data_IF_903377915759
#
_entry.id   IF_903377915759
#
_cell.length_a   1.000
_cell.length_b   1.000
_cell.length_c   1.000
_cell.angle_alpha   90.00
_cell.angle_beta   90.00
_cell.angle_gamma   90.00
#
_symmetry.space_group_name_H-M   'P 1'
#
loop_
_entity.id
_entity.type
_entity.pdbx_description
1 polymer ?
#
# COMPACT_ATOMS: atom_id res chain seq x y z
N UNK A 1 11.37 -6.76 -3.55
CA UNK A 1 9.92 -7.14 -2.72
C UNK A 1 9.27 -5.84 -3.57
N UNK A 2 8.14 -5.96 -2.99
CA UNK A 2 6.81 -5.23 -3.81
C UNK A 2 6.63 -4.02 -3.69
N UNK A 3 5.94 -3.22 -4.06
CA UNK A 3 6.06 -0.85 -3.61
C UNK A 3 4.36 -1.17 -3.41
N UNK A 4 4.34 -0.27 -2.58
CA UNK A 4 3.08 0.08 -2.19
C UNK A 4 2.80 1.20 -1.20
N UNK A 5 1.67 2.17 -1.21
CA UNK A 5 1.26 3.05 -0.72
C UNK A 5 0.03 4.01 -0.91
N UNK A 6 -0.01 4.92 -0.51
CA UNK A 6 -1.21 5.78 -0.46
C UNK A 6 -1.02 7.17 -0.67
N UNK A 7 -1.41 7.96 -1.80
CA UNK A 7 -1.10 9.57 -2.06
C UNK A 7 -2.27 9.98 -1.79
N UNK A 8 -2.81 11.34 -1.06
CA UNK A 8 -3.12 11.82 -0.46
C UNK A 8 -3.44 13.49 -1.41
N UNK A 9 -4.49 13.97 -1.78
CA UNK A 9 -4.67 15.36 -2.44
C UNK A 9 -5.87 15.75 -2.43
N UNK A 10 -6.24 16.02 -1.35
CA UNK A 10 -7.72 16.77 -0.89
C UNK A 10 -7.65 17.63 -2.19
N UNK A 11 -6.67 18.84 -2.05
CA UNK A 11 -6.36 20.14 -3.46
C UNK A 11 -6.75 19.55 -4.55
N UNK A 12 -6.16 18.49 -5.21
CA UNK A 12 -6.63 18.18 -6.49
C UNK A 12 -5.45 18.35 -7.26
N UNK A 13 -3.97 18.52 -6.69
CA UNK A 13 -3.31 19.51 -7.13
C UNK A 13 -2.53 18.25 -8.05
N UNK A 14 -1.55 18.66 -8.95
CA UNK A 14 -0.93 18.07 -9.93
C UNK A 14 0.13 17.72 -9.58
N UNK A 15 0.70 16.30 -9.14
CA UNK A 15 1.50 15.29 -8.72
C UNK A 15 2.72 15.60 -9.19
N UNK A 16 3.64 15.92 -8.76
CA UNK A 16 4.94 16.36 -9.42
C UNK A 16 5.48 15.35 -10.30
N UNK A 17 6.12 15.60 -11.56
CA UNK A 17 6.33 14.83 -12.30
C UNK A 17 7.58 13.46 -11.66
N UNK A 18 8.13 13.65 -10.71
CA UNK A 18 9.33 13.34 -10.04
C UNK A 18 8.50 12.22 -9.51
N UNK A 19 7.47 12.65 -9.19
CA UNK A 19 7.12 11.44 -8.06
C UNK A 19 6.51 10.47 -8.93
N UNK A 20 5.90 10.95 -10.09
CA UNK A 20 4.89 10.21 -11.16
C UNK A 20 6.40 8.91 -11.45
N UNK A 21 7.34 9.63 -12.38
CA UNK A 21 8.90 9.45 -12.93
C UNK A 21 9.32 7.73 -11.32
N UNK A 22 9.27 8.29 -10.52
CA UNK A 22 9.64 7.70 -9.06
C UNK A 22 8.67 6.51 -9.38
N UNK A 23 7.26 6.44 -9.79
CA UNK A 23 6.59 5.44 -9.21
C UNK A 23 6.67 4.42 -10.60
N UNK A 24 6.79 5.09 -11.78
CA UNK A 24 7.30 4.02 -12.45
C UNK A 24 8.56 3.84 -12.93
N UNK A 25 9.47 3.55 -11.84
CA UNK A 25 10.93 2.87 -11.39
C UNK A 25 10.51 1.82 -10.66
N UNK A 26 9.59 2.43 -9.38
CA UNK A 26 9.23 1.26 -8.87
C UNK A 26 8.41 0.04 -9.80
N UNK A 27 7.61 0.35 -10.76
CA UNK A 27 6.92 -0.47 -11.73
C UNK A 27 7.81 -1.41 -11.85
N UNK A 28 8.82 -0.84 -13.05
CA UNK A 28 10.01 -1.69 -13.65
C UNK A 28 10.74 -2.64 -12.54
N UNK A 29 10.79 -2.49 -11.43
CA UNK A 29 11.66 -3.42 -10.21
C UNK A 29 10.58 -4.37 -9.61
N UNK A 30 9.15 -3.84 -9.96
CA UNK A 30 8.27 -4.80 -9.58
C UNK A 30 7.14 -5.46 -10.61
N UNK A 31 7.75 -6.13 -11.74
CA UNK A 31 6.97 -5.90 -12.70
C UNK A 31 5.53 -7.24 -13.00
N UNK A 32 5.29 -7.96 -11.62
CA UNK A 32 4.38 -9.14 -11.57
C UNK A 32 3.08 -8.68 -10.93
N UNK A 33 3.12 -7.55 -11.03
CA UNK A 33 1.24 -7.61 -11.04
C UNK A 33 1.02 -6.19 -10.81
N UNK A 34 0.23 -5.03 -11.09
CA UNK A 34 -0.16 -4.09 -10.71
C UNK A 34 -1.54 -3.69 -10.32
N UNK A 35 -1.68 -2.80 -9.25
CA UNK A 35 -2.39 -2.47 -8.59
C UNK A 35 -3.10 -0.94 -8.23
N UNK A 36 -3.95 -0.18 -8.79
CA UNK A 36 -4.67 0.80 -8.58
C UNK A 36 -5.86 1.50 -7.94
N UNK A 37 -6.35 1.54 -6.99
CA UNK A 37 -7.79 2.26 -6.58
C UNK A 37 -7.53 3.49 -6.48
N UNK A 38 -8.75 4.42 -6.50
CA UNK A 38 -9.24 5.69 -6.74
C UNK A 38 -10.70 6.24 -6.40
N UNK A 39 -11.18 7.03 -5.49
CA UNK A 39 -12.37 7.56 -5.49
C UNK A 39 -13.05 8.20 -6.29
N UNK A 40 -12.39 9.39 -7.13
CA UNK A 40 -12.85 10.60 -7.82
C UNK A 40 -11.61 10.93 -8.28
N UNK A 41 -11.80 10.36 -9.90
CA UNK A 41 -12.68 9.47 -10.44
C UNK A 41 -12.50 8.23 -9.74
N UNK A 42 -13.80 7.20 -9.54
CA UNK A 42 -13.62 5.88 -9.23
C UNK A 42 -13.04 5.02 -9.92
N UNK A 43 -12.11 4.37 -9.91
CA UNK A 43 -11.04 3.61 -10.63
C UNK A 43 -10.71 2.40 -9.72
N UNK A 44 -10.89 1.06 -10.23
CA UNK A 44 -10.43 0.03 -9.53
C UNK A 44 -9.94 -0.74 -10.77
N UNK A 45 -8.56 -1.31 -10.67
CA UNK A 45 -7.57 -1.70 -11.37
C UNK A 45 -6.74 -2.64 -10.90
N UNK A 46 -6.87 -3.95 -11.24
CA UNK A 46 -5.64 -4.97 -10.94
C UNK A 46 -5.40 -5.53 -12.60
N UNK A 47 -3.90 -5.89 -12.77
CA UNK A 47 -3.37 -6.10 -13.90
C UNK A 47 -2.55 -6.95 -14.47
N UNK A 48 -2.15 -7.36 -14.89
CA UNK A 48 -1.13 -7.71 -15.07
C UNK A 48 0.30 -6.98 -16.50
N UNK A 49 -0.37 -6.72 -17.41
CA UNK A 49 -0.11 -5.77 -18.37
C UNK A 49 0.56 -4.55 -18.15
N UNK A 50 1.98 -4.76 -17.84
CA UNK A 50 2.43 -2.95 -17.48
C UNK A 50 2.38 -1.84 -18.55
N UNK A 51 2.50 -1.97 -19.45
CA UNK A 51 2.27 -1.02 -20.72
C UNK A 51 0.36 -0.38 -20.53
N UNK A 52 -0.55 -1.21 -20.42
CA UNK A 52 -1.78 -0.96 -20.18
C UNK A 52 -1.99 -0.22 -18.96
N UNK A 53 -1.52 -1.04 -18.17
CA UNK A 53 -1.31 0.08 -16.12
C UNK A 53 -0.77 1.46 -16.59
N UNK A 54 0.57 1.09 -17.20
CA UNK A 54 0.90 2.96 -17.35
C UNK A 54 0.26 3.99 -18.13
N UNK A 55 -0.63 3.50 -18.93
CA UNK A 55 -1.10 3.94 -20.15
C UNK A 55 -2.36 4.60 -19.22
N UNK A 56 -3.06 3.52 -18.32
CA UNK A 56 -4.43 4.35 -17.28
C UNK A 56 -4.05 4.98 -15.90
N UNK A 57 -2.80 4.42 -15.78
CA UNK A 57 -1.98 5.05 -14.53
C UNK A 57 -1.85 6.80 -15.08
N UNK A 58 -1.29 7.15 -15.89
CA UNK A 58 -1.49 8.03 -16.12
C UNK A 58 -2.25 9.02 -16.67
N UNK A 59 -4.03 8.37 -17.28
CA UNK A 59 -4.99 9.30 -17.22
C UNK A 59 -5.24 9.37 -16.06
N UNK A 60 -5.30 8.40 -14.63
CA UNK A 60 -6.05 8.81 -13.61
C UNK A 60 -5.21 9.71 -12.80
N UNK A 61 -3.90 9.69 -13.06
CA UNK A 61 -3.02 10.92 -12.47
C UNK A 61 -3.45 12.27 -13.05
N UNK A 62 -3.24 12.43 -14.70
CA UNK A 62 -3.87 13.53 -15.11
C UNK A 62 -5.08 14.41 -14.54
N UNK A 63 -6.02 13.42 -14.00
CA UNK A 63 -7.68 13.75 -13.31
C UNK A 63 -7.43 14.08 -11.86
N UNK A 64 -5.91 14.11 -11.50
CA UNK A 64 -5.90 14.58 -10.13
C UNK A 64 -6.60 14.54 -9.03
N UNK A 65 -6.79 13.04 -8.90
CA UNK A 65 -7.40 12.30 -7.99
C UNK A 65 -7.52 12.59 -6.87
N UNK A 66 -8.19 12.99 -5.64
CA UNK A 66 -8.37 13.11 -3.92
C UNK A 66 -7.57 12.42 -3.57
N UNK A 67 -7.72 10.85 -3.92
CA UNK A 67 -6.96 9.76 -3.06
C UNK A 67 -6.59 8.54 -4.07
N UNK A 68 -5.22 8.15 -4.31
CA UNK A 68 -4.51 6.85 -4.57
C UNK A 68 -4.26 5.96 -3.85
N UNK A 69 -4.72 4.48 -4.15
CA UNK A 69 -3.77 3.62 -3.24
C UNK A 69 -3.53 2.73 -4.25
N UNK A 70 -2.26 2.50 -4.46
CA UNK A 70 -1.77 1.81 -5.29
C UNK A 70 -0.57 0.75 -4.62
N UNK A 71 -0.21 -0.66 -5.32
CA UNK A 71 0.60 -1.51 -5.47
C UNK A 71 1.42 -2.15 -6.92
N UNK A 72 2.78 -2.20 -6.98
CA UNK A 72 3.55 -2.94 -7.70
C UNK A 72 3.85 -3.79 -6.94
N UNK A 73 3.67 -5.15 -7.56
CA UNK A 73 3.87 -6.36 -7.22
C UNK A 73 5.46 -7.06 -7.98
N UNK A 74 5.93 -7.88 -6.90
CA UNK A 74 6.87 -8.37 -7.48
C UNK A 74 7.02 -10.07 -6.52
N UNK A 75 6.77 -11.10 -7.51
CA UNK A 75 6.56 -12.37 -6.60
C UNK A 75 7.28 -13.21 -6.27
N UNK A 76 7.74 -13.57 -5.12
CA UNK A 76 8.25 -14.27 -4.07
C UNK A 76 7.46 -15.42 -3.42
N UNK A 77 5.92 -15.42 -4.08
CA UNK A 77 4.96 -16.30 -3.38
C UNK A 77 3.70 -16.19 -4.35
N UNK A 78 3.22 -16.86 -4.62
CA UNK A 78 1.67 -17.68 -5.55
C UNK A 78 2.33 -17.47 -6.65
N UNK A 79 1.49 -17.60 -7.70
CA UNK A 79 2.02 -17.22 -9.25
C UNK A 79 1.64 -16.15 -9.52
N UNK A 80 2.28 -15.88 -10.86
CA UNK A 80 1.73 -14.49 -11.49
C UNK A 80 0.26 -14.56 -12.23
N UNK A 81 -0.62 -14.06 -11.69
CA UNK A 81 -1.64 -13.81 -11.62
C UNK A 81 -2.55 -12.85 -11.66
N UNK A 82 -3.65 -12.54 -12.03
CA UNK A 82 -4.22 -11.64 -11.71
C UNK A 82 -5.06 -11.49 -10.08
N UNK A 83 -5.52 -12.94 -9.85
CA UNK A 83 -6.07 -13.41 -8.27
C UNK A 83 -4.57 -13.03 -7.31
N UNK A 84 -3.81 -13.14 -7.45
CA UNK A 84 -2.83 -12.68 -6.44
C UNK A 84 -1.94 -11.54 -7.05
N UNK A 85 -2.81 -10.55 -7.53
CA UNK A 85 -2.07 -9.35 -7.67
C UNK A 85 -2.80 -8.73 -6.50
N UNK A 86 -2.24 -8.02 -5.42
CA UNK A 86 -2.80 -7.10 -4.13
C UNK A 86 -3.97 -6.69 -4.46
N UNK A 87 -4.45 -5.58 -3.24
CA UNK A 87 -5.69 -4.78 -3.40
C UNK A 87 -7.32 -5.53 -3.52
N UNK A 88 -7.20 -6.90 -3.28
CA UNK A 88 -8.30 -7.88 -2.35
C UNK A 88 -9.28 -6.52 -1.47
N UNK A 89 -10.49 -6.73 -1.81
CA UNK A 89 -11.58 -6.55 -0.37
C UNK A 89 -11.69 -7.09 0.70
N UNK A 90 -11.48 -7.32 1.55
CA UNK A 90 -12.29 -7.77 2.66
C UNK A 90 -12.78 -6.95 3.66
N UNK A 91 -14.07 -7.32 4.11
CA UNK A 91 -14.92 -6.23 4.56
C UNK A 91 -15.17 -4.78 3.74
N UNK A 92 -15.23 -3.10 4.39
CA UNK A 92 -14.97 -2.34 3.72
C UNK A 92 -13.13 -1.91 3.16
N UNK A 93 -12.54 -2.82 3.20
CA UNK A 93 -11.35 -2.69 2.76
C UNK A 93 -10.33 -2.89 1.63
N UNK A 94 -9.55 -2.02 1.06
CA UNK A 94 -8.62 -2.79 0.12
C UNK A 94 -7.25 -3.00 0.65
N UNK A 95 -6.64 -3.96 0.63
CA UNK A 95 -6.18 -4.32 1.61
C UNK A 95 -4.16 -4.48 0.45
N UNK A 96 -3.02 -3.92 0.51
CA UNK A 96 -2.25 -4.24 -0.33
C UNK A 96 -1.11 -4.41 1.36
N UNK A 97 0.48 -5.03 0.58
CA UNK A 97 1.29 -5.59 1.26
C UNK A 97 3.00 -5.36 0.23
N UNK A 98 3.41 -4.58 1.49
CA UNK A 98 5.18 -4.94 0.48
C UNK A 98 6.11 -5.83 1.70
N UNK A 99 6.53 -7.04 1.46
CA UNK A 99 6.86 -8.24 2.44
C UNK A 99 6.51 -9.31 2.31
N UNK A 100 6.82 -10.45 3.30
CA UNK A 100 6.38 -11.49 3.19
C UNK A 100 5.49 -12.39 4.60
N UNK A 101 4.75 -13.02 4.42
CA UNK A 101 4.19 -13.89 5.41
C UNK A 101 4.95 -15.50 6.05
N UNK A 102 5.43 -15.75 6.68
CA UNK A 102 6.46 -16.64 6.87
C UNK A 102 5.46 -17.82 6.95
N UNK A 103 4.41 -17.68 7.31
CA UNK A 103 3.66 -19.05 7.98
C UNK A 103 2.75 -19.75 5.93
N UNK A 104 3.16 -18.71 5.45
CA UNK A 104 2.26 -19.13 3.74
C UNK A 104 3.39 -19.13 2.95
N UNK A 105 4.59 -18.64 2.72
CA UNK A 105 5.68 -18.13 1.90
C UNK A 105 5.89 -19.73 0.86
N UNK A 106 5.75 -21.23 1.20
CA UNK A 106 6.10 -22.17 0.53
C UNK A 106 4.86 -22.49 -0.14
N UNK A 107 4.10 -21.79 -0.47
CA UNK A 107 2.29 -22.15 -1.25
C UNK A 107 2.71 -21.14 -2.62
N UNK A 108 1.78 -21.90 -3.76
CA UNK A 108 2.75 -21.76 -4.91
C UNK A 108 1.57 -21.09 -5.69
N UNK A 109 0.29 -21.39 -5.55
CA UNK A 109 -1.34 -21.27 -6.08
C UNK A 109 -1.63 -19.82 -5.85
N UNK A 110 -1.85 -19.15 -4.22
CA UNK A 110 -1.84 -18.43 -3.25
C UNK A 110 -0.87 -17.97 -2.60
N UNK A 111 -0.67 -16.13 -3.29
CA UNK A 111 0.12 -15.78 -2.50
C UNK A 111 0.31 -15.60 -1.04
N UNK A 112 0.99 -15.31 -0.18
CA UNK A 112 1.37 -15.69 1.54
C UNK A 112 0.01 -14.48 1.82
N UNK A 113 0.10 -13.16 1.59
CA UNK A 113 -0.32 -12.09 1.91
C UNK A 113 -2.28 -12.22 1.78
N UNK A 114 -2.52 -12.72 0.76
CA UNK A 114 -4.21 -13.54 0.38
C UNK A 114 -4.36 -14.34 1.49
N UNK A 115 -3.19 -15.52 1.43
CA UNK A 115 -4.19 -16.37 2.82
C UNK A 115 -3.81 -15.95 3.88
N UNK A 116 -3.09 -14.68 4.22
CA UNK A 116 -3.21 -14.11 5.91
C UNK A 116 -4.71 -13.24 5.69
N UNK A 117 -4.76 -12.35 4.60
CA UNK A 117 -5.57 -11.52 4.74
C UNK A 117 -7.20 -12.45 4.45
N UNK A 118 -7.51 -13.45 4.21
CA UNK A 118 -8.29 -14.39 4.13
C UNK A 118 -9.17 -14.91 5.19
N UNK A 119 -8.24 -15.01 6.16
CA UNK A 119 -8.12 -15.61 7.63
C UNK A 119 -9.37 -15.19 8.42
N UNK A 120 -9.88 -15.75 8.91
CA UNK A 120 -11.24 -15.25 10.00
C UNK A 120 -10.49 -14.52 10.63
N UNK A 121 -9.85 -14.74 11.86
CA UNK A 121 -9.22 -14.16 12.85
C UNK A 121 -8.61 -12.75 12.05
N UNK A 122 -8.55 -12.84 11.22
CA UNK A 122 -7.83 -11.85 10.66
C UNK A 122 -8.55 -10.24 10.20
N UNK A 123 -9.71 -10.99 9.77
CA UNK A 123 -11.29 -10.14 9.52
C UNK A 123 -11.80 -9.80 10.62
N UNK A 124 -11.70 -10.45 11.53
CA UNK A 124 -12.85 -10.27 13.00
C UNK A 124 -11.61 -9.28 13.58
N UNK A 125 -10.39 -9.44 13.39
CA UNK A 125 -9.76 -8.34 14.46
C UNK A 125 -9.97 -6.86 13.95
N UNK A 126 -9.43 -6.68 12.70
CA UNK A 126 -10.06 -6.04 11.85
C UNK A 126 -11.01 -4.95 12.15
N UNK A 127 -12.32 -5.81 11.32
CA UNK A 127 -13.77 -5.36 11.65
C UNK A 127 -13.99 -4.81 12.96
N UNK A 128 -13.29 -4.91 14.27
CA UNK A 128 -13.81 -5.26 15.59
C UNK A 128 -12.41 -3.95 15.94
N UNK A 129 -11.70 -3.45 15.06
CA UNK A 129 -10.58 -2.64 15.34
C UNK A 129 -9.35 -2.94 16.65
N UNK A 130 -9.78 -4.57 16.49
CA UNK A 130 -9.08 -4.53 17.86
C UNK A 130 -7.01 -4.54 17.47
N UNK A 131 -6.75 -3.71 17.68
CA UNK A 131 -5.84 -3.17 17.05
C UNK A 131 -4.33 -4.34 17.40
N UNK A 132 -4.52 -4.50 18.85
CA UNK A 132 -3.57 -5.54 19.36
C UNK A 132 -2.86 -6.55 18.86
N UNK A 133 -4.54 -7.01 18.90
CA UNK A 133 -4.50 -8.66 18.47
C UNK A 133 -4.55 -8.64 17.25
N UNK A 134 -4.92 -7.66 16.40
CA UNK A 134 -4.32 -7.89 14.69
C UNK A 134 -2.64 -7.61 14.62
N UNK A 135 -1.87 -6.75 15.47
CA UNK A 135 -0.85 -6.90 15.36
C UNK A 135 0.00 -8.19 15.84
N UNK A 136 -0.23 -8.57 17.20
CA UNK A 136 0.25 -9.69 17.55
C UNK A 136 -0.03 -10.74 16.83
N UNK A 137 -1.42 -10.95 16.16
CA UNK A 137 -1.68 -12.51 15.24
C UNK A 137 -0.85 -12.37 14.02
N UNK A 138 -0.43 -11.31 13.16
CA UNK A 138 0.40 -11.14 11.85
C UNK A 138 1.65 -11.21 12.22
N UNK A 139 2.10 -10.96 13.60
CA UNK A 139 3.49 -11.08 14.09
C UNK A 139 3.97 -12.61 14.18
N UNK A 140 2.87 -13.11 14.68
CA UNK A 140 2.50 -14.85 14.91
C UNK A 140 2.65 -15.46 13.99
N UNK A 141 1.72 -14.97 12.49
CA UNK A 141 2.23 -15.77 11.16
C UNK A 141 3.48 -15.34 10.45
N UNK A 142 4.58 -14.12 11.05
CA UNK A 142 5.71 -14.44 10.92
C UNK A 142 5.29 -12.95 9.53
N UNK A 143 4.66 -11.75 9.62
CA UNK A 143 4.86 -11.03 8.85
C UNK A 143 5.69 -10.34 9.15
N UNK A 144 6.92 -10.06 8.03
CA UNK A 144 7.44 -9.11 7.63
C UNK A 144 7.68 -7.79 6.60
N UNK A 145 7.69 -6.63 6.80
CA UNK A 145 6.91 -5.89 5.80
C UNK A 145 5.86 -4.81 6.62
N UNK A 146 5.60 -4.13 5.21
CA UNK A 146 4.41 -2.80 5.53
C UNK A 146 3.41 -2.92 4.82
N UNK A 147 2.18 -3.18 5.26
CA UNK A 147 0.83 -3.20 5.07
C UNK A 147 -0.27 -1.91 5.06
N UNK A 148 -0.68 -1.71 3.77
CA UNK A 148 -1.98 -0.87 3.87
C UNK A 148 -3.34 -1.08 4.11
N UNK A 149 -3.86 -0.97 4.74
CA UNK A 149 -5.36 -1.18 4.74
C UNK A 149 -6.35 0.02 4.19
N UNK A 150 -6.77 0.17 3.29
CA UNK A 150 -7.93 1.17 2.71
C UNK A 150 -9.35 1.31 2.79
N UNK A 151 -9.75 2.14 3.56
CA UNK A 151 -11.97 2.05 3.06
C UNK A 151 -12.15 2.21 2.06
N UNK A 152 -12.86 1.78 1.55
CA UNK A 152 -13.35 2.31 0.26
C UNK A 152 -13.81 3.56 -0.66
N UNK A 153 -13.32 4.82 1.02
CA UNK A 153 -13.99 5.94 0.66
C UNK A 153 -12.90 6.83 1.30
N UNK A 154 -11.42 6.20 1.74
CA UNK A 154 -10.26 6.60 2.52
C UNK A 154 -10.41 7.56 3.16
N UNK A 155 -12.03 7.29 4.07
CA UNK A 155 -11.73 7.83 5.21
C UNK A 155 -11.09 7.52 6.82
N UNK A 156 -11.16 6.30 6.32
CA UNK A 156 -10.23 5.53 6.74
C UNK A 156 -9.00 4.82 6.34
N UNK A 157 -7.75 4.68 6.92
CA UNK A 157 -6.74 4.16 6.27
C UNK A 157 -5.65 3.96 7.71
N UNK A 158 -5.18 2.73 7.50
CA UNK A 158 -4.29 2.56 8.17
C UNK A 158 -3.22 1.67 7.69
N UNK A 159 -1.94 1.95 8.38
CA UNK A 159 -0.55 0.98 8.04
C UNK A 159 -0.15 0.45 9.04
N UNK A 160 -0.06 -1.11 8.33
CA UNK A 160 1.00 -2.12 9.55
C UNK A 160 2.29 -1.84 9.30
N UNK A 161 3.25 -1.74 10.15
CA UNK A 161 4.64 -2.16 9.81
C UNK A 161 4.97 -3.28 10.63
N UNK A 162 6.06 -3.95 10.81
CA UNK A 162 6.54 -4.90 11.22
C UNK A 162 7.95 -4.94 10.35
N UNK A 163 9.30 -4.28 11.28
CA UNK A 163 10.67 -4.48 11.05
C UNK A 163 10.83 -3.49 9.48
N UNK A 164 10.04 -2.93 9.11
CA UNK A 164 10.12 -2.18 7.98
C UNK A 164 9.55 -0.93 8.06
N UNK A 165 10.13 0.18 7.44
CA UNK A 165 9.49 1.72 7.41
C UNK A 165 8.64 2.01 6.50
N UNK A 166 7.20 2.37 7.61
CA UNK A 166 6.45 3.04 6.80
C UNK A 166 6.99 4.78 6.49
N UNK A 167 7.33 5.23 5.40
CA UNK A 167 7.19 6.79 5.04
C UNK A 167 5.92 7.41 4.94
N UNK A 168 6.66 8.52 5.67
CA UNK A 168 5.08 9.67 5.30
C UNK A 168 5.77 10.62 5.41
N UNK A 169 5.28 11.51 4.06
CA UNK A 169 6.07 12.95 3.60
C UNK A 169 4.65 14.10 3.04
N UNK A 170 5.09 15.23 2.81
CA UNK A 170 3.81 16.03 2.52
C UNK A 170 4.90 16.95 1.48
N UNK A 171 4.29 17.34 0.36
CA UNK A 171 4.70 17.92 -0.54
C UNK A 171 3.69 18.62 -1.40
N UNK A 172 4.17 20.58 -1.56
CA UNK A 172 2.64 21.14 -1.86
C UNK A 172 1.13 20.57 -1.48
N UNK A 173 1.03 20.55 -0.44
CA UNK A 173 -0.52 19.80 -0.35
C UNK A 173 -0.86 18.60 -0.72
N UNK A 174 0.43 17.66 -1.36
CA UNK A 174 0.00 16.47 -1.23
C UNK A 174 0.65 15.30 0.03
N UNK A 175 0.08 14.74 0.47
CA UNK A 175 0.51 13.53 1.20
C UNK A 175 0.90 12.37 0.54
N UNK A 176 1.76 11.91 0.74
CA UNK A 176 2.59 10.29 0.03
C UNK A 176 2.91 9.71 1.61
N UNK A 177 2.80 8.21 1.65
CA UNK A 177 2.43 7.45 2.67
C UNK A 177 2.71 6.01 2.28
N UNK A 178 4.26 5.82 2.31
CA UNK A 178 4.83 4.05 1.21
C UNK A 178 5.56 3.25 2.02
N UNK A 179 6.03 2.14 1.61
CA UNK A 179 6.14 1.22 2.17
C UNK A 179 8.06 0.68 1.92
N UNK A 180 8.63 2.54 1.67
CA UNK A 180 10.06 2.46 1.78
C UNK A 180 10.55 3.45 0.79
N UNK A 181 11.62 4.02 0.80
CA UNK A 181 12.29 5.26 0.02
C UNK A 181 11.98 5.94 -0.95
N UNK A 182 10.88 6.80 -0.95
CA UNK A 182 9.83 6.86 -2.31
C UNK A 182 11.07 8.30 -2.24
N UNK A 183 11.60 7.93 -3.58
CA UNK A 183 12.28 8.64 -4.31
C UNK A 183 13.56 9.04 -3.87
N UNK A 184 14.79 8.28 -4.25
CA UNK A 184 16.20 8.03 -3.62
C UNK A 184 16.35 9.87 -2.99
N UNK A 185 17.16 9.78 -1.83
CA UNK A 185 17.45 11.24 -0.81
C UNK A 185 18.31 12.51 -2.12
N UNK A 186 18.02 12.65 -3.15
CA UNK A 186 18.81 13.87 -4.29
C UNK A 186 17.23 14.40 -4.25
N UNK A 187 15.85 13.98 -4.82
CA UNK A 187 15.07 15.15 -5.29
C UNK A 187 13.57 15.36 -4.57
N UNK A 188 14.03 14.33 -3.62
CA UNK A 188 12.35 15.11 -2.23
C UNK A 188 13.32 15.96 -0.99
N UNK A 189 14.62 16.06 -0.71
CA UNK A 189 15.62 16.40 -0.04
C UNK A 189 14.88 17.75 1.21
N UNK A 190 14.27 18.61 0.36
CA UNK A 190 13.61 19.43 1.66
C UNK A 190 12.40 18.55 1.89
N UNK A 191 11.62 17.74 1.79
CA UNK A 191 10.68 17.55 2.97
C UNK A 191 10.98 16.74 4.15
N UNK A 192 10.38 16.87 4.89
CA UNK A 192 10.26 16.44 6.23
C UNK A 192 9.85 14.87 5.97
N UNK A 193 10.76 13.99 6.16
CA UNK A 193 10.63 12.21 6.24
C UNK A 193 10.41 11.74 7.66
N UNK A 194 9.14 11.45 8.14
CA UNK A 194 8.77 10.76 9.28
C UNK A 194 8.74 9.17 9.02
N UNK A 195 9.72 8.57 9.60
CA UNK A 195 9.62 6.65 9.85
C UNK A 195 8.62 6.19 10.93
N UNK A 196 7.99 5.38 10.58
CA UNK A 196 6.96 4.76 11.50
C UNK A 196 7.28 3.10 11.62
N UNK A 197 7.42 2.66 12.30
CA UNK A 197 8.26 1.40 12.56
C UNK A 197 7.66 0.34 13.50
N UNK A 198 7.32 -1.16 13.17
CA UNK A 198 6.46 -1.94 14.04
C UNK A 198 5.71 -1.27 15.33
N UNK A 199 4.37 -1.21 14.40
CA UNK A 199 2.95 -0.76 14.80
C UNK A 199 2.31 -0.76 13.75
N UNK A 200 0.61 -0.11 14.08
CA UNK A 200 -0.31 0.12 13.71
C UNK A 200 -0.38 1.66 13.62
N UNK A 201 -0.83 1.97 12.59
CA UNK A 201 -1.08 4.24 12.53
C UNK A 201 -1.94 4.34 11.58
N UNK A 202 -2.71 4.76 11.79
CA UNK A 202 -3.82 5.85 11.12
C UNK A 202 -2.95 6.84 10.48
N UNK A 203 -3.33 6.75 9.07
CA UNK A 203 -2.72 7.91 8.10
C UNK A 203 -3.79 8.81 7.83
N UNK A 204 -3.71 10.17 8.00
CA UNK A 204 -4.42 11.07 7.41
C UNK A 204 -3.61 12.18 6.37
N UNK A 205 -4.49 13.26 6.00
CA UNK A 205 -3.94 14.28 5.37
C UNK A 205 -2.58 14.79 5.79
N UNK A 206 -2.61 15.10 7.46
CA UNK A 206 -2.36 16.21 8.27
C UNK A 206 -1.80 15.26 9.00
N UNK A 207 -1.48 14.14 9.45
CA UNK A 207 -0.68 13.34 10.68
C UNK A 207 -1.01 11.98 10.50
N UNK A 208 0.24 10.98 11.11
CA UNK A 208 0.24 9.68 11.47
C UNK A 208 -0.45 10.00 12.72
N UNK A 209 -1.36 9.04 13.26
CA UNK A 209 -1.55 8.34 14.52
C UNK A 209 -1.00 7.35 14.75
N UNK A 210 -0.45 7.20 15.70
CA UNK A 210 0.17 5.79 16.58
C UNK A 210 -1.33 5.35 17.13
N UNK A 211 -1.74 3.95 16.84
CA UNK A 211 -2.44 3.30 17.20
C UNK A 211 -2.08 2.18 18.16
N UNK A 212 -0.70 1.25 17.46
CA UNK A 212 0.11 0.47 18.39
C UNK A 212 1.70 0.97 18.18
N UNK A 213 2.25 0.64 19.15
CA UNK A 213 3.55 0.54 18.99
C UNK A 213 4.71 -0.11 19.60
N UNK A 214 5.20 -1.33 19.27
CA UNK A 214 5.60 -2.21 19.75
C UNK A 214 7.26 -2.02 19.63
#
# INVERSE_FOLDING_TARGET
MCFTGVILNPFRKSIPNVVVKGLYEEMIWNPDGFYVYTIDPQVYLRILDANEFKRKFSEIIDQKPTAIHFHFRLASSGAIDVENIHGWMFGEYFITHNGIVRSYASRRDLCDTLLLVSQREFQEFLAGKRWSELYDYIVEKGFYGVMFIVNRDFSEIYAISTWKNIEYCQNNGITYTTSGEFLARRTLKKLKLENYINGIFQITHEEVKILIKK
#
